data_IF_171181261209
#
_entry.id   IF_171181261209
#
_cell.length_a   1.000
_cell.length_b   1.000
_cell.length_c   1.000
_cell.angle_alpha   90.00
_cell.angle_beta   90.00
_cell.angle_gamma   90.00
#
_symmetry.space_group_name_H-M   'P 1'
#
loop_
_entity.id
_entity.type
_entity.pdbx_description
1 polymer ?
#
# COMPACT_ATOMS: atom_id res chain seq x y z
N UNK A 1 1.41 -3.05 11.72
CA UNK A 1 1.78 -1.53 11.97
C UNK A 1 3.39 -0.99 11.84
N UNK A 2 3.95 0.17 12.08
CA UNK A 2 5.62 0.12 11.62
C UNK A 2 6.01 -0.76 13.02
N UNK A 3 7.40 -1.54 12.35
CA UNK A 3 8.37 -1.79 13.24
C UNK A 3 9.64 -1.83 11.99
N UNK A 4 11.35 -1.46 13.23
CA UNK A 4 12.16 -1.40 12.35
C UNK A 4 12.20 -2.31 11.21
N UNK A 5 12.10 -3.72 11.93
CA UNK A 5 13.00 -4.76 11.59
C UNK A 5 11.72 -5.67 11.07
N UNK A 6 11.26 -4.61 9.62
CA UNK A 6 10.22 -5.35 9.25
C UNK A 6 10.99 -6.27 7.98
N UNK A 7 10.31 -7.41 7.16
CA UNK A 7 10.32 -7.43 5.91
C UNK A 7 9.67 -7.02 5.27
N UNK A 8 10.56 -6.93 3.77
CA UNK A 8 10.21 -6.19 2.80
C UNK A 8 8.82 -6.08 2.64
N UNK A 9 8.07 -7.47 2.70
CA UNK A 9 6.96 -7.45 2.02
C UNK A 9 6.04 -7.04 2.94
N UNK A 10 6.04 -6.87 4.04
CA UNK A 10 5.36 -6.62 5.39
C UNK A 10 5.39 -5.05 5.36
N UNK A 11 6.66 -4.38 4.90
CA UNK A 11 6.82 -2.71 5.35
C UNK A 11 5.97 -1.91 3.68
N UNK A 12 5.84 -3.08 2.43
CA UNK A 12 5.15 -2.66 1.15
C UNK A 12 4.20 -2.72 1.80
N UNK A 13 3.41 -3.89 2.63
CA UNK A 13 1.84 -3.89 2.75
C UNK A 13 1.20 -2.72 3.47
N UNK A 14 2.14 -2.09 5.13
CA UNK A 14 1.89 -0.86 5.85
C UNK A 14 1.98 0.51 4.61
N UNK A 15 2.94 0.07 3.74
CA UNK A 15 2.95 1.51 2.93
C UNK A 15 1.39 1.41 1.96
N UNK A 16 1.00 0.63 1.29
CA UNK A 16 0.37 0.22 0.31
C UNK A 16 -0.99 0.81 1.20
N UNK A 17 -0.92 -0.09 2.18
CA UNK A 17 -2.37 0.23 2.91
C UNK A 17 -2.30 1.74 3.79
N UNK A 18 -1.20 2.50 4.13
CA UNK A 18 -1.31 3.91 4.84
C UNK A 18 -1.71 4.90 3.63
N UNK A 19 -1.71 4.37 2.03
CA UNK A 19 -2.11 5.41 1.43
C UNK A 19 -3.32 5.27 1.16
N UNK A 20 -3.80 3.88 0.35
CA UNK A 20 -5.15 3.45 0.42
C UNK A 20 -5.73 4.33 1.67
N UNK A 21 -6.08 4.26 2.96
CA UNK A 21 -6.30 4.63 3.90
C UNK A 21 -6.74 6.05 3.41
N UNK A 22 -5.66 6.84 3.41
CA UNK A 22 -5.54 8.32 3.22
C UNK A 22 -6.71 8.43 2.14
N UNK A 23 -6.75 8.21 0.48
CA UNK A 23 -7.23 8.03 -0.16
C UNK A 23 -8.91 7.46 0.27
N UNK A 24 -8.92 7.20 0.87
CA UNK A 24 -10.86 6.85 1.60
C UNK A 24 -11.32 7.78 1.89
N UNK A 25 -10.32 8.77 3.11
CA UNK A 25 -11.01 9.83 3.62
C UNK A 25 -10.71 11.00 3.27
N UNK A 26 -9.62 11.20 2.60
CA UNK A 26 -8.96 12.82 1.89
C UNK A 26 -9.64 12.65 0.41
N UNK A 27 -10.31 13.57 0.36
CA UNK A 27 -10.80 14.20 -0.87
C UNK A 27 -10.62 14.04 -2.17
N UNK A 28 -9.09 14.93 -2.16
CA UNK A 28 -8.36 15.23 -2.86
C UNK A 28 -7.03 14.39 -3.15
N UNK A 29 -6.81 13.47 -2.06
CA UNK A 29 -5.95 11.81 -2.37
C UNK A 29 -7.20 11.16 -3.74
N UNK A 30 -6.42 10.01 -4.33
CA UNK A 30 -7.19 8.82 -5.24
C UNK A 30 -6.30 8.87 -6.60
N UNK A 31 -6.69 7.87 -7.37
CA UNK A 31 -6.26 7.40 -8.37
C UNK A 31 -5.35 6.15 -8.34
N UNK A 32 -4.31 6.29 -8.09
CA UNK A 32 -3.11 4.76 -7.71
C UNK A 32 -2.55 4.62 -6.51
N UNK A 33 -1.89 3.81 -5.91
CA UNK A 33 -0.82 3.90 -5.25
C UNK A 33 0.27 3.34 -6.22
N UNK A 34 1.45 3.96 -6.08
CA UNK A 34 2.75 3.88 -6.61
C UNK A 34 3.52 3.41 -5.58
N UNK A 35 4.00 2.34 -5.67
CA UNK A 35 5.35 1.90 -4.57
C UNK A 35 6.78 1.48 -5.46
N UNK A 36 7.25 2.24 -4.97
CA UNK A 36 8.54 2.07 -4.87
C UNK A 36 9.64 1.43 -3.27
N UNK A 37 10.55 0.41 -3.99
CA UNK A 37 11.74 0.21 -2.61
C UNK A 37 12.49 0.46 -3.18
N UNK A 38 13.69 0.75 -2.05
CA UNK A 38 15.08 1.71 -2.14
C UNK A 38 15.86 0.84 -1.19
N UNK A 39 16.85 0.68 -1.94
CA UNK A 39 17.95 -0.54 -1.56
C UNK A 39 19.43 0.07 -1.84
N UNK A 40 20.53 -0.85 -1.40
CA UNK A 40 22.06 0.00 -1.93
C UNK A 40 22.63 0.49 -3.40
N UNK A 41 21.77 -0.25 -4.14
CA UNK A 41 22.34 -0.67 -5.30
C UNK A 41 20.91 0.53 -6.19
N UNK A 42 20.41 1.00 -5.50
CA UNK A 42 19.27 1.68 -6.10
C UNK A 42 17.61 1.19 -5.91
N UNK A 43 16.88 1.78 -6.74
CA UNK A 43 15.28 1.90 -6.51
C UNK A 43 14.96 1.03 -7.49
N UNK A 44 13.65 0.35 -7.27
CA UNK A 44 12.88 -0.81 -7.70
C UNK A 44 11.57 -0.43 -7.33
N UNK A 45 10.67 -0.46 -8.80
CA UNK A 45 9.11 0.07 -8.64
C UNK A 45 8.77 -1.43 -8.35
N UNK A 46 7.87 -1.58 -7.42
CA UNK A 46 7.27 -2.48 -6.95
C UNK A 46 6.08 -2.71 -7.37
N UNK A 47 5.35 -1.67 -7.61
CA UNK A 47 3.64 -2.22 -8.59
C UNK A 47 3.08 -0.32 -8.79
N UNK A 48 2.23 -0.29 -9.11
CA UNK A 48 1.48 0.46 -9.21
C UNK A 48 -0.11 -0.47 -9.03
N UNK A 49 -1.04 0.15 -8.00
CA UNK A 49 -2.51 0.02 -7.39
C UNK A 49 -3.42 0.68 -7.97
N UNK A 50 -4.33 0.22 -8.44
CA UNK A 50 -5.79 1.29 -8.39
C UNK A 50 -6.50 0.74 -7.05
N UNK A 51 -6.58 2.52 -6.30
CA UNK A 51 -7.50 2.80 -4.95
C UNK A 51 -8.80 1.84 -4.72
N UNK A 52 -9.44 1.35 -6.45
CA UNK A 52 -10.73 0.73 -6.26
C UNK A 52 -10.41 -0.73 -6.12
N UNK A 53 -9.66 -1.44 -6.85
CA UNK A 53 -9.80 -2.69 -6.86
C UNK A 53 -8.64 -2.87 -5.18
N UNK A 54 -8.00 -2.40 -4.77
CA UNK A 54 -7.40 -2.10 -3.24
C UNK A 54 -8.74 -2.36 -2.36
N UNK A 55 -9.74 -1.43 -2.74
CA UNK A 55 -10.93 -1.46 -1.79
C UNK A 55 -11.28 -2.72 -1.87
N UNK A 56 -11.82 -3.44 -3.21
CA UNK A 56 -12.41 -4.56 -3.10
C UNK A 56 -11.79 -5.18 -2.38
N UNK A 57 -10.16 -5.76 -2.71
CA UNK A 57 -9.24 -6.39 -2.01
C UNK A 57 -9.47 -6.60 -0.49
N UNK A 58 -9.01 -4.96 0.27
CA UNK A 58 -9.66 -5.04 1.60
C UNK A 58 -10.74 -5.17 2.42
N UNK A 59 -11.97 -5.06 1.71
CA UNK A 59 -13.10 -5.36 2.11
C UNK A 59 -13.25 -6.94 2.19
N UNK A 60 -13.02 -7.69 0.68
CA UNK A 60 -12.84 -8.96 1.00
C UNK A 60 -11.94 -9.91 1.93
N UNK A 61 -11.04 -9.01 2.69
CA UNK A 61 -10.23 -9.61 3.63
C UNK A 61 -10.72 -9.30 4.73
N UNK A 62 -11.47 -8.45 5.40
CA UNK A 62 -12.22 -7.94 6.01
C UNK A 62 -13.70 -9.07 6.30
N UNK A 63 -14.23 -9.11 5.50
CA UNK A 63 -15.26 -10.06 5.57
C UNK A 63 -14.74 -11.63 5.84
N UNK A 64 -13.51 -12.01 5.65
CA UNK A 64 -13.24 -13.44 5.90
C UNK A 64 -12.67 -13.51 6.97
N UNK A 65 -12.63 -12.80 7.83
CA UNK A 65 -12.08 -12.57 9.31
C UNK A 65 -12.91 -12.95 10.25
#
# INVERSE_FOLDING_TARGET
EYDFEMETKDAIEVGRRAIFQATHRDAYSGGQVNVYHVKEEGWERVGGYNVLDLYYEYEDLRARK
#
